data_IF_681995175950
#
_entry.id   IF_681995175950
#
_cell.length_a   1.000
_cell.length_b   1.000
_cell.length_c   1.000
_cell.angle_alpha   90.00
_cell.angle_beta   90.00
_cell.angle_gamma   90.00
#
_symmetry.space_group_name_H-M   'P 1'
#
loop_
_entity.id
_entity.type
_entity.pdbx_description
1 polymer ?
#
# COMPACT_ATOMS: atom_id res chain seq x y z
N UNK A 1 12.58 -0.10 24.32
CA UNK A 1 13.36 0.01 22.79
C UNK A 1 12.39 1.21 22.06
N UNK A 2 12.94 2.01 21.44
CA UNK A 2 12.21 2.98 20.56
C UNK A 2 12.12 2.81 19.02
N UNK A 3 11.25 2.81 18.56
CA UNK A 3 11.20 2.87 17.43
C UNK A 3 10.98 3.62 16.25
N UNK A 4 11.65 4.26 15.36
CA UNK A 4 11.35 5.05 13.98
C UNK A 4 11.65 4.78 12.89
N UNK A 5 10.50 5.25 12.23
CA UNK A 5 10.64 4.12 10.77
C UNK A 5 10.57 5.78 9.59
N UNK A 6 11.57 5.79 8.89
CA UNK A 6 12.19 6.92 7.76
C UNK A 6 11.34 5.95 6.11
N UNK A 7 10.29 7.17 6.03
CA UNK A 7 9.75 6.86 4.75
C UNK A 7 9.26 8.00 4.20
N UNK A 8 9.97 7.84 2.65
CA UNK A 8 9.67 9.24 1.32
C UNK A 8 8.58 9.83 1.04
N UNK A 9 7.60 8.65 0.71
CA UNK A 9 6.42 8.61 -0.09
C UNK A 9 5.05 8.42 1.01
N UNK A 10 4.70 6.35 1.08
CA UNK A 10 3.74 6.36 1.50
C UNK A 10 3.93 5.12 2.47
N UNK A 11 2.98 4.51 3.52
CA UNK A 11 3.75 3.86 4.56
C UNK A 11 3.08 2.64 3.53
N UNK A 12 3.31 1.65 3.97
CA UNK A 12 3.30 0.05 3.20
C UNK A 12 4.44 -0.13 2.18
N UNK A 13 4.90 0.94 1.57
CA UNK A 13 6.33 0.92 0.28
C UNK A 13 5.37 0.30 -1.16
N UNK A 14 6.26 -0.40 -1.58
CA UNK A 14 5.91 -1.38 -2.76
C UNK A 14 4.63 -1.69 -2.81
N UNK A 15 4.96 -2.96 -2.15
CA UNK A 15 4.14 -4.22 -2.04
C UNK A 15 2.57 -3.65 -1.57
N UNK A 16 1.94 -2.41 -0.96
CA UNK A 16 0.59 -2.35 -0.79
C UNK A 16 0.20 -1.19 -1.32
N UNK A 17 1.28 -0.47 -2.20
CA UNK A 17 0.77 1.14 -2.79
C UNK A 17 0.57 0.52 -4.48
N UNK A 18 1.83 0.10 -5.13
CA UNK A 18 1.76 -0.22 -6.43
C UNK A 18 2.23 -1.30 -6.95
N UNK A 19 2.37 -2.29 -5.82
CA UNK A 19 3.19 -3.89 -6.45
C UNK A 19 1.70 -4.85 -6.46
N UNK A 20 1.84 -5.71 -5.13
CA UNK A 20 1.42 -6.96 -4.83
C UNK A 20 -0.18 -6.36 -4.84
N UNK A 21 -0.69 -6.13 -3.85
CA UNK A 21 -1.91 -5.33 -3.42
C UNK A 21 -2.80 -5.10 -4.33
N UNK A 22 -2.73 -3.99 -5.44
CA UNK A 22 -2.94 -3.86 -6.29
C UNK A 22 -2.88 -4.77 -7.78
N UNK A 23 -1.88 -5.39 -7.86
CA UNK A 23 -1.99 -6.48 -8.81
C UNK A 23 -2.84 -7.93 -8.39
N UNK A 24 -3.37 -7.85 -7.33
CA UNK A 24 -3.68 -9.29 -6.74
C UNK A 24 -5.12 -8.79 -7.04
N UNK A 25 -5.74 -7.40 -6.40
CA UNK A 25 -6.75 -6.93 -6.42
C UNK A 25 -7.48 -6.98 -8.05
N UNK A 26 -6.77 -6.76 -8.58
CA UNK A 26 -6.71 -6.42 -10.30
C UNK A 26 -7.62 -7.76 -10.56
N UNK A 27 -6.30 -9.26 -10.33
CA UNK A 27 -6.70 -9.93 -10.97
C UNK A 27 -7.87 -10.86 -10.22
N UNK A 28 -8.38 -10.52 -9.00
CA UNK A 28 -9.64 -11.21 -8.65
C UNK A 28 -10.86 -10.58 -8.95
N UNK A 29 -10.68 -9.56 -9.38
CA UNK A 29 -12.18 -8.53 -10.66
C UNK A 29 -11.81 -9.43 -11.07
N UNK A 30 -10.80 -9.65 -12.06
CA UNK A 30 -10.74 -10.36 -13.74
C UNK A 30 -11.78 -11.64 -13.06
N UNK A 31 -10.98 -12.22 -12.29
CA UNK A 31 -11.78 -14.29 -12.09
C UNK A 31 -13.03 -13.90 -12.20
N UNK A 32 -13.36 -13.01 -11.08
CA UNK A 32 -14.77 -12.74 -10.84
C UNK A 32 -15.54 -12.39 -12.21
N UNK A 33 -14.95 -11.81 -13.11
CA UNK A 33 -15.62 -11.41 -14.23
C UNK A 33 -15.38 -13.19 -14.98
N UNK A 34 -14.61 -13.63 -15.32
CA UNK A 34 -14.44 -14.76 -15.62
C UNK A 34 -15.70 -15.65 -15.25
N UNK A 35 -15.32 -16.11 -14.27
CA UNK A 35 -16.29 -16.97 -13.64
C UNK A 35 -17.51 -16.64 -13.49
N UNK A 36 -18.19 -15.13 -13.91
CA UNK A 36 -19.38 -14.80 -14.08
C UNK A 36 -19.73 -15.24 -15.63
N UNK A 37 -18.85 -15.19 -16.73
CA UNK A 37 -19.07 -15.26 -17.74
C UNK A 37 -18.99 -17.22 -18.06
N UNK A 38 -18.41 -17.90 -17.10
CA UNK A 38 -18.34 -19.75 -17.61
C UNK A 38 -19.13 -20.10 -16.38
N UNK A 39 -20.01 -19.44 -16.05
CA UNK A 39 -21.18 -19.80 -15.05
C UNK A 39 -22.53 -21.03 -15.73
N UNK A 40 -22.40 -21.32 -16.63
CA UNK A 40 -23.55 -22.07 -17.23
C UNK A 40 -23.78 -23.58 -16.81
N UNK A 41 -22.55 -24.19 -16.41
CA UNK A 41 -22.44 -25.13 -15.88
C UNK A 41 -23.08 -25.55 -14.53
N UNK A 42 -23.28 -24.34 -14.03
CA UNK A 42 -23.39 -24.57 -12.84
C UNK A 42 -25.18 -24.23 -12.82
N UNK A 43 -25.45 -23.65 -13.90
CA UNK A 43 -27.47 -23.58 -13.86
C UNK A 43 -27.33 -21.87 -14.09
N UNK A 44 -26.59 -21.53 -13.94
CA UNK A 44 -26.33 -19.84 -14.12
C UNK A 44 -26.31 -19.49 -15.29
N UNK A 45 -27.56 -18.19 -15.68
CA UNK A 45 -27.96 -17.81 -16.26
C UNK A 45 -27.25 -16.10 -16.71
N UNK A 46 -26.18 -15.80 -17.24
CA UNK A 46 -25.59 -14.48 -17.27
C UNK A 46 -25.75 -14.18 -18.61
N UNK A 47 -26.61 -13.68 -18.74
CA UNK A 47 -26.75 -12.75 -20.35
C UNK A 47 -25.66 -11.91 -21.00
N UNK A 48 -24.89 -11.04 -19.37
CA UNK A 48 -23.77 -9.84 -20.35
C UNK A 48 -23.28 -9.49 -19.40
N UNK A 49 -22.04 -10.09 -18.72
CA UNK A 49 -21.56 -9.73 -17.48
C UNK A 49 -20.17 -8.12 -18.39
N UNK A 50 -21.07 -6.96 -17.59
CA UNK A 50 -19.90 -5.85 -17.99
C UNK A 50 -19.09 -5.83 -16.67
N UNK A 51 -17.52 -5.12 -17.49
CA UNK A 51 -17.13 -4.86 -16.32
C UNK A 51 -16.92 -3.31 -16.24
N UNK A 52 -17.18 -2.26 -15.13
CA UNK A 52 -17.06 -1.26 -15.56
C UNK A 52 -15.46 -0.72 -14.66
N UNK A 53 -14.27 -0.24 -15.53
CA UNK A 53 -13.03 -0.67 -15.04
C UNK A 53 -12.63 0.39 -14.46
N UNK A 54 -13.83 1.82 -14.74
CA UNK A 54 -13.42 2.26 -13.15
C UNK A 54 -13.97 2.51 -12.40
N UNK A 55 -15.01 1.74 -11.54
CA UNK A 55 -15.17 1.06 -10.58
C UNK A 55 -14.08 -0.01 -9.93
N UNK A 56 -13.62 -0.43 -11.10
CA UNK A 56 -12.82 -1.43 -10.53
C UNK A 56 -11.54 -1.24 -9.88
N UNK A 57 -11.18 0.30 -10.44
CA UNK A 57 -9.82 0.95 -10.22
C UNK A 57 -10.34 1.37 -8.78
N UNK A 58 -11.17 2.03 -8.45
CA UNK A 58 -11.96 2.73 -6.94
C UNK A 58 -11.72 1.71 -6.23
N UNK A 59 -12.53 0.30 -6.69
CA UNK A 59 -12.74 -0.24 -5.31
C UNK A 59 -10.96 -0.75 -4.75
N UNK A 60 -9.90 -1.14 -6.20
CA UNK A 60 -8.83 -1.58 -6.11
C UNK A 60 -8.27 -0.51 -5.06
N UNK A 61 -8.52 0.68 -5.39
CA UNK A 61 -7.65 1.78 -4.81
C UNK A 61 -8.33 1.96 -2.74
N UNK A 62 -9.67 1.25 -3.43
CA UNK A 62 -10.17 1.40 -1.28
C UNK A 62 -9.72 0.11 -0.89
N UNK A 63 -8.83 -1.10 -1.32
CA UNK A 63 -8.67 -2.25 -0.86
C UNK A 63 -6.90 -1.59 -0.33
N UNK A 64 -6.48 -0.90 -1.49
CA UNK A 64 -4.94 -0.39 -1.26
C UNK A 64 -5.14 0.46 0.48
N UNK A 65 -5.89 1.81 0.34
CA UNK A 65 -6.29 2.62 1.64
C UNK A 65 -6.51 1.64 2.74
N UNK A 66 -7.27 0.78 2.86
CA UNK A 66 -7.60 -0.01 4.13
C UNK A 66 -6.37 -0.60 4.60
N UNK A 67 -5.88 -1.32 3.72
CA UNK A 67 -4.88 -1.92 4.14
C UNK A 67 -3.10 -0.61 4.57
N UNK A 68 -3.06 -0.02 3.88
CA UNK A 68 -2.51 0.93 4.27
C UNK A 68 -2.26 2.13 5.26
N UNK A 69 -4.19 2.42 5.66
CA UNK A 69 -4.32 2.95 6.92
C UNK A 69 -4.10 1.60 8.16
N UNK A 70 -4.48 0.71 7.76
CA UNK A 70 -4.45 -0.48 8.54
C UNK A 70 -2.69 -0.62 9.59
N UNK A 71 -1.78 -0.43 8.72
CA UNK A 71 -0.15 -0.06 8.71
C UNK A 71 -0.05 1.28 9.84
N UNK A 72 -0.45 2.32 9.33
CA UNK A 72 -0.53 3.32 10.16
C UNK A 72 -1.32 3.34 11.17
N UNK A 73 -2.36 2.98 11.55
CA UNK A 73 -2.88 2.39 12.74
C UNK A 73 -1.86 1.56 13.38
N UNK A 74 -1.36 0.12 13.23
CA UNK A 74 -0.29 -0.13 13.98
C UNK A 74 0.38 0.61 14.53
N UNK A 75 1.28 1.32 13.54
CA UNK A 75 2.46 2.09 13.60
C UNK A 75 1.86 2.74 15.28
N UNK A 76 0.95 3.76 15.39
CA UNK A 76 0.30 4.50 16.28
C UNK A 76 0.14 3.41 17.53
N UNK A 77 -0.70 2.57 17.19
CA UNK A 77 -0.77 1.41 18.70
C UNK A 77 0.36 1.08 19.18
N UNK A 78 1.63 1.06 18.06
CA UNK A 78 3.01 0.17 18.91
C UNK A 78 4.28 1.84 19.15
N UNK A 79 3.66 2.98 19.12
CA UNK A 79 4.12 4.39 19.45
C UNK A 79 5.58 4.26 18.56
N UNK A 80 5.55 3.84 17.20
CA UNK A 80 6.25 4.35 16.33
C UNK A 80 6.24 5.32 15.17
N UNK A 81 7.57 5.98 15.88
CA UNK A 81 7.11 7.42 14.88
C UNK A 81 7.63 7.20 13.16
N UNK A 82 6.87 7.69 12.83
CA UNK A 82 7.45 7.60 11.12
C UNK A 82 7.87 9.64 10.94
N UNK A 83 9.02 9.63 10.85
CA UNK A 83 9.66 10.79 9.97
C UNK A 83 9.56 10.31 8.32
N UNK A 84 9.19 11.27 7.92
CA UNK A 84 9.40 11.79 6.24
C UNK A 84 10.16 12.05 5.84
N UNK A 85 11.12 11.52 4.61
CA UNK A 85 12.24 11.91 4.00
C UNK A 85 12.95 10.87 3.47
N UNK A 86 13.94 11.17 2.77
CA UNK A 86 15.14 10.44 1.85
C UNK A 86 15.89 10.35 3.44
N UNK A 87 15.96 9.14 3.81
CA UNK A 87 17.23 8.48 4.64
C UNK A 87 18.61 8.48 3.94
N UNK A 88 19.64 9.15 4.49
CA UNK A 88 21.25 8.70 4.37
C UNK A 88 21.87 8.61 5.16
N UNK A 89 22.39 7.10 5.43
CA UNK A 89 23.49 7.28 6.43
C UNK A 89 24.38 7.53 6.42
N UNK A 90 25.07 8.38 7.62
CA UNK A 90 26.39 8.99 7.91
C UNK A 90 27.40 8.43 7.79
N UNK A 91 27.42 7.75 9.25
CA UNK A 91 28.46 6.25 9.95
C UNK A 91 27.04 5.26 10.80
N UNK A 92 28.00 4.98 11.41
CA UNK A 92 27.68 3.40 12.32
C UNK A 92 26.46 3.77 13.01
N UNK A 93 26.30 5.28 13.78
CA UNK A 93 25.12 5.40 14.31
C UNK A 93 24.27 6.73 13.76
N UNK A 94 24.62 7.36 12.70
CA UNK A 94 24.22 8.39 12.25
C UNK A 94 23.16 8.26 11.07
N UNK A 95 22.20 8.92 10.98
CA UNK A 95 21.93 8.96 9.79
C UNK A 95 20.91 10.50 9.65
N UNK A 96 21.29 10.98 8.39
CA UNK A 96 20.98 12.54 7.68
C UNK A 96 19.48 11.91 7.08
N UNK A 97 18.01 12.77 7.55
CA UNK A 97 16.97 13.05 6.28
C UNK A 97 16.64 14.00 6.27
N UNK A 98 16.54 13.66 4.89
CA UNK A 98 15.80 15.58 4.45
C UNK A 98 14.41 15.43 3.63
N UNK A 99 13.80 16.02 4.59
CA UNK A 99 11.81 16.12 4.03
C UNK A 99 12.17 17.00 2.51
N UNK A 100 10.89 16.54 1.96
CA UNK A 100 10.27 17.20 1.05
C UNK A 100 11.13 18.92 0.32
N UNK A 101 11.19 19.32 1.07
CA UNK A 101 10.87 20.82 1.51
C UNK A 101 12.29 20.77 1.45
N UNK A 102 13.46 19.93 1.54
CA UNK A 102 14.72 20.39 1.32
C UNK A 102 15.88 20.52 3.36
N UNK A 103 14.53 20.33 4.00
CA UNK A 103 15.14 20.58 5.34
C UNK A 103 16.10 19.46 5.57
N UNK A 104 17.38 19.35 6.49
CA UNK A 104 18.07 17.99 6.58
C UNK A 104 18.12 17.99 8.23
N UNK A 105 17.58 16.88 8.65
CA UNK A 105 18.38 16.81 10.33
C UNK A 105 18.66 15.31 10.43
N UNK A 106 19.50 15.65 11.36
CA UNK A 106 20.41 14.04 11.62
C UNK A 106 19.99 13.08 12.88
N UNK A 107 19.63 12.15 13.14
CA UNK A 107 19.53 11.19 14.20
C UNK A 107 19.87 10.34 13.90
N UNK A 108 20.16 10.46 15.60
CA UNK A 108 21.25 9.08 15.93
C UNK A 108 20.45 8.01 16.50
N UNK A 109 21.04 6.48 16.57
CA UNK A 109 20.64 5.24 16.93
C UNK A 109 22.09 4.58 17.53
N UNK A 110 21.33 3.39 18.68
CA UNK A 110 22.15 2.85 18.74
C UNK A 110 21.78 1.49 18.46
#
# INVERSE_FOLDING_TARGET
QKVTVIEREFIGGVCLNVGCIPSKALIEAAHHYQYAMHSQDMGLQVTAAKLDFNKTIEWKNSVVSKLTGGVASLFKKHQIDVVWGDAFLKDDHNLRVIDKEGHAQTYSFN
#
